data_IF_362259534677
#
_entry.id   IF_362259534677
#
_cell.length_a   1.000
_cell.length_b   1.000
_cell.length_c   1.000
_cell.angle_alpha   90.00
_cell.angle_beta   90.00
_cell.angle_gamma   90.00
#
_symmetry.space_group_name_H-M   'P 1'
#
loop_
_entity.id
_entity.type
_entity.pdbx_description
1 polymer ?
#
# COMPACT_ATOMS: atom_id res chain seq x y z
N UNK A 1 -26.59 59.02 -12.73
CA UNK A 1 -27.00 58.80 -14.15
C UNK A 1 -27.19 57.83 -14.25
N UNK A 2 -27.97 57.23 -14.79
CA UNK A 2 -28.72 56.16 -15.28
C UNK A 2 -28.03 55.74 -17.05
N UNK A 3 -27.80 54.67 -17.44
CA UNK A 3 -28.12 54.11 -18.56
C UNK A 3 -28.69 52.86 -18.63
N UNK A 4 -29.42 52.31 -19.32
CA UNK A 4 -29.95 51.29 -19.19
C UNK A 4 -29.78 51.35 -20.94
N UNK A 5 -30.05 49.76 -20.98
CA UNK A 5 -30.10 48.96 -22.35
C UNK A 5 -29.81 47.16 -21.88
N UNK A 6 -30.61 46.13 -22.29
CA UNK A 6 -31.55 46.28 -23.41
C UNK A 6 -32.48 44.50 -23.00
N UNK A 7 -33.75 44.83 -22.71
CA UNK A 7 -34.67 43.60 -23.17
C UNK A 7 -34.16 42.54 -24.01
N UNK A 8 -33.62 41.67 -24.36
CA UNK A 8 -33.97 40.67 -25.46
C UNK A 8 -33.70 39.34 -24.97
N UNK A 9 -34.75 38.60 -24.36
CA UNK A 9 -35.18 37.53 -25.13
C UNK A 9 -34.26 36.49 -25.16
N UNK A 10 -34.08 35.20 -24.30
CA UNK A 10 -34.73 34.37 -24.21
C UNK A 10 -35.01 33.64 -25.60
N UNK A 11 -34.67 32.75 -25.89
CA UNK A 11 -34.55 31.58 -27.28
C UNK A 11 -33.40 31.36 -27.83
N UNK A 12 -32.71 30.74 -27.43
CA UNK A 12 -31.68 29.77 -27.90
C UNK A 12 -31.88 28.55 -27.76
N UNK A 13 -32.66 27.45 -27.26
CA UNK A 13 -32.83 26.31 -27.21
C UNK A 13 -32.84 25.39 -28.47
N UNK A 14 -31.80 24.79 -29.13
CA UNK A 14 -31.95 24.01 -30.34
C UNK A 14 -30.55 23.38 -30.66
N UNK A 15 -30.48 22.06 -30.78
CA UNK A 15 -29.60 21.48 -31.80
C UNK A 15 -27.96 21.57 -30.66
N UNK A 16 -27.73 20.48 -29.81
CA UNK A 16 -26.60 19.57 -30.56
C UNK A 16 -27.31 18.25 -29.59
N UNK A 17 -27.82 17.37 -29.83
CA UNK A 17 -28.01 16.24 -29.35
C UNK A 17 -27.01 15.28 -30.57
N UNK A 18 -26.07 14.97 -29.61
CA UNK A 18 -25.13 13.88 -30.81
C UNK A 18 -23.97 13.59 -30.58
N UNK A 19 -23.39 13.34 -28.87
CA UNK A 19 -22.58 12.36 -29.14
C UNK A 19 -22.38 12.10 -27.76
N UNK A 20 -23.35 11.18 -27.22
CA UNK A 20 -22.74 9.79 -25.77
C UNK A 20 -21.57 9.34 -26.08
N UNK A 21 -20.29 9.82 -25.52
CA UNK A 21 -19.39 9.30 -25.69
C UNK A 21 -19.77 8.17 -24.39
N UNK A 22 -20.33 6.96 -24.74
CA UNK A 22 -20.18 6.37 -23.39
C UNK A 22 -18.92 6.14 -22.91
N UNK A 23 -18.87 6.58 -21.46
CA UNK A 23 -17.74 5.83 -20.84
C UNK A 23 -18.21 4.34 -20.23
N UNK A 24 -17.85 3.55 -20.83
CA UNK A 24 -17.66 2.24 -20.09
C UNK A 24 -17.69 2.59 -18.39
N UNK A 25 -18.91 1.71 -18.13
CA UNK A 25 -19.04 2.03 -16.54
C UNK A 25 -17.60 1.51 -16.13
N UNK A 26 -17.28 2.39 -15.41
CA UNK A 26 -16.10 2.32 -14.14
C UNK A 26 -16.47 1.04 -13.43
N UNK A 27 -16.44 -0.27 -14.00
CA UNK A 27 -15.99 -1.55 -13.02
C UNK A 27 -15.33 -1.25 -11.16
N UNK A 28 -16.58 -0.15 -10.48
CA UNK A 28 -16.09 -0.61 -9.22
C UNK A 28 -16.03 -1.46 -9.00
N UNK A 29 -14.91 -2.00 -8.22
CA UNK A 29 -14.46 -3.19 -7.62
C UNK A 29 -15.28 -3.35 -6.01
N UNK A 30 -16.33 -4.51 -6.24
CA UNK A 30 -17.18 -4.29 -4.94
C UNK A 30 -16.83 -4.85 -4.22
N UNK A 31 -16.15 -4.82 -3.08
CA UNK A 31 -15.89 -5.56 -2.06
C UNK A 31 -16.82 -5.97 -0.76
N UNK A 32 -18.12 -5.75 -1.27
CA UNK A 32 -19.81 -6.07 -0.61
C UNK A 32 -19.60 -7.73 -0.50
N UNK A 33 -18.96 -8.44 -1.25
CA UNK A 33 -18.64 -10.20 -1.20
C UNK A 33 -17.93 -10.53 -0.06
N UNK A 34 -17.25 -9.74 0.79
CA UNK A 34 -15.74 -9.55 1.10
C UNK A 34 -16.41 -9.53 2.75
N UNK A 35 -17.60 -8.89 2.75
CA UNK A 35 -17.99 -7.94 4.34
C UNK A 35 -19.77 -8.35 4.66
N UNK A 36 -20.17 -9.04 3.37
CA UNK A 36 -21.65 -9.43 3.62
C UNK A 36 -21.51 -10.98 4.73
N UNK A 37 -21.13 -10.61 5.54
CA UNK A 37 -21.15 -11.44 6.91
C UNK A 37 -22.79 -11.03 7.49
N UNK A 38 -23.89 -11.84 7.04
CA UNK A 38 -25.11 -11.01 7.76
C UNK A 38 -25.21 -11.93 8.56
N UNK A 39 -25.67 -11.81 10.18
CA UNK A 39 -25.83 -12.22 11.67
C UNK A 39 -26.96 -12.73 11.76
N UNK A 40 -26.94 -13.65 11.67
CA UNK A 40 -28.36 -15.21 11.87
C UNK A 40 -27.96 -15.79 13.22
N UNK A 41 -28.20 -15.76 14.16
CA UNK A 41 -27.77 -16.15 15.83
C UNK A 41 -28.52 -18.00 15.20
N UNK A 42 -27.20 -18.56 15.55
CA UNK A 42 -27.43 -19.79 16.21
C UNK A 42 -26.15 -21.09 16.39
N UNK A 43 -25.65 -20.84 17.63
CA UNK A 43 -24.30 -21.52 18.32
C UNK A 43 -24.39 -23.13 17.75
N UNK A 44 -24.31 -23.29 16.19
CA UNK A 44 -23.61 -24.49 16.04
C UNK A 44 -22.35 -24.14 15.66
N UNK A 45 -21.32 -25.16 16.42
CA UNK A 45 -19.47 -25.28 15.80
C UNK A 45 -19.30 -25.86 14.56
N UNK A 46 -19.22 -24.69 14.18
CA UNK A 46 -18.67 -25.09 12.74
C UNK A 46 -17.35 -24.84 12.59
N UNK A 47 -16.82 -26.04 13.37
CA UNK A 47 -15.45 -26.74 12.87
C UNK A 47 -15.71 -27.03 11.27
N UNK A 48 -14.82 -25.70 10.95
CA UNK A 48 -14.23 -25.96 9.35
C UNK A 48 -13.76 -26.85 9.01
N UNK A 49 -14.31 -28.39 8.34
CA UNK A 49 -13.62 -29.62 8.43
C UNK A 49 -13.36 -30.04 6.74
N UNK A 50 -13.15 -28.65 6.21
CA UNK A 50 -12.55 -28.46 4.48
C UNK A 50 -11.00 -29.19 4.68
N UNK A 51 -10.71 -30.04 4.28
CA UNK A 51 -9.69 -31.06 3.53
C UNK A 51 -9.16 -30.10 2.00
N UNK A 52 -9.42 -28.68 1.95
CA UNK A 52 -8.87 -28.25 0.61
C UNK A 52 -9.48 -28.92 -1.06
N UNK A 53 -10.06 -30.08 -0.52
CA UNK A 53 -10.13 -30.45 -1.55
C UNK A 53 -11.63 -29.95 -2.97
N UNK A 54 -12.40 -29.22 -2.03
CA UNK A 54 -13.58 -28.50 -2.58
C UNK A 54 -13.48 -26.90 -2.98
N UNK A 55 -11.49 -26.70 -2.85
CA UNK A 55 -11.18 -25.49 -3.39
C UNK A 55 -10.94 -25.67 -4.58
N UNK A 56 -11.43 -24.84 -5.44
CA UNK A 56 -11.05 -25.25 -7.10
C UNK A 56 -9.73 -24.42 -7.25
N UNK A 57 -8.53 -25.14 -7.31
CA UNK A 57 -7.06 -24.87 -7.21
C UNK A 57 -7.30 -23.60 -8.60
N UNK A 58 -7.19 -22.35 -8.40
CA UNK A 58 -7.14 -21.66 -9.39
C UNK A 58 -5.52 -21.12 -9.97
N UNK A 59 -5.48 -21.38 -10.94
CA UNK A 59 -3.84 -20.96 -11.45
C UNK A 59 -4.02 -19.11 -11.33
N UNK A 60 -3.01 -18.56 -10.88
CA UNK A 60 -2.81 -17.37 -10.98
C UNK A 60 -2.29 -16.80 -11.90
N UNK A 61 -2.83 -15.68 -12.08
CA UNK A 61 -2.58 -14.76 -13.54
C UNK A 61 -0.89 -14.68 -13.94
N UNK A 62 -0.18 -15.43 -14.98
CA UNK A 62 1.21 -15.00 -15.57
C UNK A 62 1.45 -14.23 -16.04
N UNK A 63 0.45 -13.73 -17.16
CA UNK A 63 1.20 -12.28 -17.62
C UNK A 63 1.57 -11.30 -16.48
N UNK A 64 2.72 -10.19 -16.78
CA UNK A 64 3.08 -9.05 -15.71
C UNK A 64 1.80 -8.24 -15.99
N UNK A 65 1.53 -7.77 -17.16
CA UNK A 65 0.07 -6.96 -17.44
C UNK A 65 -0.79 -7.26 -16.54
N UNK A 66 -1.33 -8.43 -15.97
CA UNK A 66 -2.68 -8.71 -15.40
C UNK A 66 -2.43 -8.33 -13.66
N UNK A 67 -1.00 -8.06 -13.34
CA UNK A 67 -0.58 -7.70 -12.01
C UNK A 67 -0.02 -6.01 -11.74
N UNK A 68 0.35 -5.55 -12.45
CA UNK A 68 0.66 -4.26 -12.76
C UNK A 68 -0.13 -3.47 -13.47
N UNK A 69 0.04 -1.77 -12.95
CA UNK A 69 -0.99 -0.96 -13.45
C UNK A 69 -0.35 -0.56 -15.13
N UNK A 70 -1.09 -0.28 -15.40
CA UNK A 70 -0.39 0.48 -16.99
C UNK A 70 -0.94 1.91 -16.74
N UNK A 71 0.31 2.63 -17.69
CA UNK A 71 0.40 3.93 -17.71
C UNK A 71 -1.03 4.77 -17.33
N UNK A 72 -1.96 4.47 -18.52
CA UNK A 72 -3.41 4.72 -18.31
C UNK A 72 -3.66 4.84 -16.70
N UNK A 73 -3.97 3.68 -16.47
CA UNK A 73 -4.34 3.60 -14.90
C UNK A 73 -4.04 4.57 -13.95
N UNK A 74 -2.40 4.03 -13.67
CA UNK A 74 -1.69 5.32 -13.20
C UNK A 74 -1.96 6.68 -13.63
N UNK A 75 -2.34 7.08 -14.72
CA UNK A 75 -2.74 8.93 -14.92
C UNK A 75 -4.01 8.71 -14.33
N UNK A 76 -5.08 7.82 -14.85
CA UNK A 76 -6.35 7.59 -14.63
C UNK A 76 -6.49 8.05 -12.78
N UNK A 77 -5.48 7.05 -12.13
CA UNK A 77 -5.86 7.48 -10.52
C UNK A 77 -5.13 9.08 -10.19
N UNK A 78 -4.79 9.73 -10.83
CA UNK A 78 -4.05 11.03 -10.18
C UNK A 78 -4.92 12.07 -11.17
N UNK A 79 -5.96 11.77 -11.80
CA UNK A 79 -7.13 12.78 -12.13
C UNK A 79 -6.50 13.36 -13.58
N UNK A 80 -6.26 12.31 -14.40
CA UNK A 80 -5.53 12.76 -15.60
C UNK A 80 -3.85 13.10 -15.65
N UNK A 81 -3.74 13.21 -14.55
CA UNK A 81 -1.73 13.67 -14.70
C UNK A 81 -1.04 13.06 -14.93
N UNK A 82 -0.16 12.23 -15.99
CA UNK A 82 0.94 11.91 -16.20
C UNK A 82 2.17 11.81 -15.54
N UNK A 83 2.92 10.98 -15.66
CA UNK A 83 4.19 10.55 -14.71
C UNK A 83 4.46 9.89 -15.62
N UNK A 84 5.59 10.74 -16.43
CA UNK A 84 6.55 9.78 -17.67
C UNK A 84 7.96 9.96 -17.20
N UNK A 85 8.09 10.11 -15.62
CA UNK A 85 9.37 9.75 -14.89
C UNK A 85 9.13 8.06 -13.73
N UNK A 86 7.67 7.94 -14.25
CA UNK A 86 7.73 6.15 -13.38
C UNK A 86 7.20 5.20 -14.52
N UNK A 87 8.38 4.04 -13.93
CA UNK A 87 8.21 3.12 -15.13
C UNK A 87 7.18 2.07 -14.65
N UNK A 88 6.51 1.59 -15.14
CA UNK A 88 5.12 0.57 -14.80
C UNK A 88 5.47 -0.56 -13.82
N UNK A 89 6.48 -1.36 -14.55
CA UNK A 89 7.36 -2.11 -14.06
C UNK A 89 8.58 -2.25 -14.65
N UNK A 90 9.59 -3.23 -13.34
CA UNK A 90 11.32 -3.92 -14.16
C UNK A 90 10.55 -5.27 -14.07
N UNK A 91 12.11 -5.40 -14.92
CA UNK A 91 12.11 -7.15 -15.36
C UNK A 91 13.76 -7.22 -15.18
N UNK A 92 14.00 -8.54 -14.66
CA UNK A 92 15.61 -8.92 -14.73
C UNK A 92 15.84 -8.59 -12.76
N UNK A 93 14.60 -8.48 -12.30
CA UNK A 93 14.65 -8.28 -10.38
C UNK A 93 15.56 -9.58 -9.50
N UNK A 94 16.42 -9.40 -9.29
CA UNK A 94 16.55 -10.47 -7.90
C UNK A 94 15.46 -10.51 -7.20
N UNK A 95 14.91 -11.22 -6.89
CA UNK A 95 13.84 -11.31 -5.99
C UNK A 95 13.83 -12.31 -4.43
N UNK A 96 14.27 -12.32 -3.30
CA UNK A 96 14.50 -12.97 -2.28
C UNK A 96 12.97 -12.95 -1.45
N UNK A 97 12.56 -13.78 -1.62
CA UNK A 97 10.86 -14.18 -0.58
C UNK A 97 11.83 -14.90 0.77
N UNK A 98 11.46 -14.28 1.62
CA UNK A 98 11.22 -14.34 3.25
C UNK A 98 10.03 -15.04 3.70
N UNK A 99 10.08 -16.15 3.88
CA UNK A 99 8.58 -17.02 4.72
C UNK A 99 8.61 -17.05 5.82
N UNK A 100 9.59 -16.89 6.48
CA UNK A 100 9.96 -16.64 8.10
C UNK A 100 10.15 -14.94 8.76
N UNK A 101 9.59 -14.96 9.41
CA UNK A 101 9.87 -12.83 9.98
C UNK A 101 10.86 -12.82 10.68
N UNK A 102 12.05 -13.95 10.93
CA UNK A 102 13.26 -13.95 11.45
C UNK A 102 14.23 -13.24 10.09
N UNK A 103 13.88 -14.35 9.23
CA UNK A 103 14.89 -14.18 8.07
C UNK A 103 15.11 -12.70 7.41
N UNK A 104 13.40 -12.34 7.23
CA UNK A 104 13.15 -10.74 7.33
C UNK A 104 13.90 -9.62 8.00
N UNK A 105 13.67 -9.61 9.47
CA UNK A 105 14.29 -8.55 9.68
C UNK A 105 15.90 -8.99 10.17
N UNK A 106 16.22 -10.05 10.11
CA UNK A 106 17.91 -10.35 9.72
C UNK A 106 18.22 -9.43 8.44
N UNK A 107 17.33 -10.13 7.40
CA UNK A 107 18.20 -8.94 6.41
C UNK A 107 18.12 -7.20 6.04
N UNK A 108 16.88 -7.33 6.28
CA UNK A 108 16.89 -5.79 7.36
C UNK A 108 17.68 -5.01 8.05
N UNK A 109 18.28 -5.92 8.77
CA UNK A 109 19.22 -5.89 10.07
C UNK A 109 20.54 -5.37 8.97
N UNK A 110 20.70 -6.63 9.14
CA UNK A 110 22.63 -6.80 7.63
C UNK A 110 22.41 -5.55 6.98
N UNK A 111 21.46 -5.46 6.07
CA UNK A 111 21.22 -4.06 4.80
C UNK A 111 21.53 -2.98 5.64
N UNK A 112 20.80 -2.49 6.71
CA UNK A 112 20.90 -1.58 7.58
C UNK A 112 22.00 -0.85 8.39
N UNK A 113 22.99 -1.97 8.77
CA UNK A 113 24.33 -2.40 9.04
C UNK A 113 25.43 -1.92 8.41
N UNK A 114 25.09 -2.70 6.99
CA UNK A 114 26.07 -2.46 5.69
C UNK A 114 25.91 -1.12 4.60
N UNK A 115 24.95 -0.29 5.92
CA UNK A 115 25.37 1.41 4.96
C UNK A 115 26.29 1.90 5.50
N UNK A 116 26.93 3.01 4.61
CA UNK A 116 27.80 4.07 4.76
C UNK A 116 27.33 5.21 4.87
N UNK A 117 28.46 6.20 4.42
CA UNK A 117 27.99 7.81 4.29
C UNK A 117 27.33 8.13 3.20
N UNK A 118 26.92 8.83 3.21
CA UNK A 118 25.98 9.29 1.68
C UNK A 118 24.76 8.16 1.65
N UNK A 119 24.96 7.12 2.11
CA UNK A 119 23.77 6.56 2.13
C UNK A 119 22.35 6.43 2.28
N UNK A 120 21.30 6.60 1.34
CA UNK A 120 20.26 7.38 1.62
C UNK A 120 19.18 5.83 2.38
N UNK A 121 17.99 5.93 3.46
CA UNK A 121 17.38 5.34 4.27
C UNK A 121 16.09 5.71 4.05
N UNK A 122 15.10 4.79 3.10
CA UNK A 122 13.82 5.74 2.97
C UNK A 122 12.75 4.46 3.83
N UNK A 123 12.11 4.79 4.82
CA UNK A 123 11.57 3.58 5.34
C UNK A 123 9.67 4.17 5.25
N UNK A 124 8.80 3.60 5.44
CA UNK A 124 7.19 4.18 5.06
C UNK A 124 6.95 2.59 6.03
N UNK A 125 5.84 3.54 7.08
CA UNK A 125 5.80 1.92 7.77
C UNK A 125 4.01 2.52 8.31
N UNK A 126 3.60 1.53 8.54
CA UNK A 126 2.27 1.36 9.58
C UNK A 126 2.34 1.87 11.12
N UNK A 127 3.94 1.37 11.60
CA UNK A 127 3.87 1.11 12.82
C UNK A 127 5.41 0.93 13.12
N UNK A 128 6.12 1.50 14.34
CA UNK A 128 7.41 1.03 14.82
C UNK A 128 7.08 1.17 15.99
N UNK A 129 8.10 0.26 16.68
CA UNK A 129 7.99 0.21 18.16
C UNK A 129 10.46 -0.10 18.30
N UNK A 130 10.30 -0.11 19.74
CA UNK A 130 11.44 -0.08 20.58
C UNK A 130 11.29 -1.46 20.36
N UNK A 131 11.97 -1.73 19.50
CA UNK A 131 12.11 -3.95 19.80
C UNK A 131 13.59 -3.91 18.73
N UNK A 132 14.14 -5.01 19.32
CA UNK A 132 15.63 -5.82 18.47
C UNK A 132 15.15 -6.15 17.05
N UNK A 133 16.02 -5.92 15.86
CA UNK A 133 15.64 -7.26 14.80
C UNK A 133 15.82 -8.56 14.71
N UNK A 134 16.95 -8.53 15.79
CA UNK A 134 17.79 -9.93 15.88
C UNK A 134 17.27 -10.62 17.62
N UNK A 135 16.04 -10.97 18.00
CA UNK A 135 16.11 -10.75 19.70
C UNK A 135 16.54 -12.53 19.94
N UNK A 136 16.73 -13.18 19.47
CA UNK A 136 17.66 -14.38 19.72
C UNK A 136 18.33 -14.78 19.81
N UNK A 137 19.44 -13.44 19.52
CA UNK A 137 21.20 -13.51 19.43
C UNK A 137 21.25 -12.05 20.22
N UNK A 138 20.45 -10.79 20.10
CA UNK A 138 20.48 -9.88 21.14
C UNK A 138 19.06 -9.49 21.47
N UNK A 139 18.81 -10.00 22.77
CA UNK A 139 17.69 -10.14 23.34
C UNK A 139 17.39 -8.57 24.55
N UNK A 140 18.48 -8.19 24.56
CA UNK A 140 18.11 -6.77 24.75
C UNK A 140 18.22 -5.62 23.99
N UNK A 141 18.38 -5.73 23.13
CA UNK A 141 18.03 -4.83 22.22
C UNK A 141 19.04 -3.99 22.11
N UNK A 142 20.80 -4.51 22.88
CA UNK A 142 21.46 -3.62 23.16
C UNK A 142 22.35 -2.88 21.45
N UNK A 143 22.25 -4.10 20.68
CA UNK A 143 23.12 -3.74 19.24
C UNK A 143 21.89 -3.23 18.20
N UNK A 144 20.80 -4.08 18.07
CA UNK A 144 20.23 -4.62 17.11
C UNK A 144 18.41 -3.70 17.45
N UNK A 145 18.71 -3.19 18.52
CA UNK A 145 17.10 -2.25 18.91
C UNK A 145 16.89 -1.02 17.82
N UNK A 146 15.79 -0.99 17.28
CA UNK A 146 15.04 -0.44 16.10
C UNK A 146 16.15 1.34 16.29
N UNK A 147 16.05 2.14 17.72
CA UNK A 147 16.72 3.44 17.28
C UNK A 147 18.34 3.16 17.36
N UNK A 148 18.70 2.26 17.98
CA UNK A 148 20.35 1.93 17.70
C UNK A 148 20.48 1.84 16.13
N UNK A 149 19.92 0.61 15.45
CA UNK A 149 20.39 0.57 14.25
C UNK A 149 20.21 1.56 13.21
N UNK A 150 18.69 2.31 13.50
CA UNK A 150 18.65 3.41 12.70
C UNK A 150 19.81 5.30 12.97
N UNK A 151 19.92 4.81 14.80
CA UNK A 151 20.79 5.96 15.21
C UNK A 151 22.38 5.57 14.36
N UNK A 152 22.64 4.74 14.59
CA UNK A 152 23.57 3.76 14.26
C UNK A 152 24.12 4.50 12.12
N UNK A 153 23.02 4.23 11.55
CA UNK A 153 22.98 4.87 10.38
C UNK A 153 23.46 6.27 9.95
N UNK A 154 23.01 7.29 10.48
CA UNK A 154 23.34 8.41 10.93
C UNK A 154 24.52 8.63 11.52
N UNK A 155 24.87 8.02 12.34
CA UNK A 155 26.05 8.29 12.73
C UNK A 155 27.37 8.02 11.86
N UNK A 156 27.05 7.07 10.89
CA UNK A 156 27.81 6.80 9.70
C UNK A 156 27.97 7.71 8.74
N UNK A 157 27.00 8.79 9.12
CA UNK A 157 26.85 10.32 7.76
C UNK A 157 25.92 9.57 6.74
N UNK A 158 25.11 8.61 6.85
CA UNK A 158 23.97 7.86 6.19
C UNK A 158 23.00 9.23 6.54
N UNK A 159 22.01 9.05 5.48
CA UNK A 159 20.35 10.06 5.47
C UNK A 159 19.25 8.82 5.85
N UNK A 160 18.49 8.99 7.25
CA UNK A 160 17.38 8.42 7.18
C UNK A 160 16.46 9.29 7.11
N UNK A 161 15.15 8.68 6.58
CA UNK A 161 13.93 9.20 6.41
C UNK A 161 12.83 8.37 6.83
N UNK A 162 12.10 8.96 7.62
CA UNK A 162 10.96 7.79 8.23
C UNK A 162 9.51 8.47 7.76
N UNK A 163 8.55 7.76 7.07
CA UNK A 163 6.96 8.46 6.93
C UNK A 163 6.50 7.38 7.82
N UNK A 164 5.97 7.53 8.88
CA UNK A 164 5.09 6.92 9.73
C UNK A 164 3.80 7.60 9.33
N UNK A 165 2.47 6.28 9.40
CA UNK A 165 1.59 6.31 9.61
C UNK A 165 0.81 7.07 11.40
N UNK A 166 -0.05 8.08 11.29
CA UNK A 166 -0.48 8.84 12.46
C UNK A 166 -1.22 8.10 12.66
N UNK A 167 -1.40 7.02 13.96
CA UNK A 167 -2.82 6.03 14.21
C UNK A 167 -2.79 6.84 15.77
N UNK A 168 -3.97 7.25 15.74
CA UNK A 168 -4.28 7.38 17.43
C UNK A 168 -4.60 6.97 18.04
N UNK A 169 -4.32 5.09 18.09
CA UNK A 169 -5.53 4.46 18.74
C UNK A 169 -3.94 3.38 19.06
N UNK A 170 -2.66 3.81 18.92
CA UNK A 170 -1.15 2.89 18.55
C UNK A 170 -0.98 1.91 20.27
N UNK A 171 -1.44 2.47 21.50
CA UNK A 171 -1.84 1.58 22.10
C UNK A 171 -2.58 0.59 22.90
N UNK A 172 -3.80 0.49 22.03
CA UNK A 172 -4.63 -0.53 21.69
C UNK A 172 -4.08 -1.76 20.67
N UNK A 173 -3.20 -1.65 20.07
CA UNK A 173 -2.35 -2.49 18.76
C UNK A 173 -1.43 -3.20 19.44
N UNK A 174 -0.47 -2.32 20.18
CA UNK A 174 0.56 -2.46 20.59
C UNK A 174 0.79 -3.67 21.52
N UNK A 175 0.78 -5.18 21.65
CA UNK A 175 0.91 -6.09 22.45
C UNK A 175 2.55 -5.61 23.15
N UNK A 176 2.22 -5.45 24.42
CA UNK A 176 3.26 -5.36 25.18
C UNK A 176 4.35 -6.29 25.23
N UNK A 177 5.55 -6.63 24.19
CA UNK A 177 6.22 -6.86 24.06
C UNK A 177 7.62 -7.09 25.40
N UNK A 178 7.32 -7.86 25.93
CA UNK A 178 8.53 -8.22 26.91
C UNK A 178 9.81 -8.05 26.85
#
# INVERSE_FOLDING_TARGET
MQVRMSRNAQFVLALICGLLITLPPTEAWSFSSILDGDDDSESNSRNDKSDGTNVAMQQHLLKATDWFLTEEEITASRGGSRRSDLATYSVGNAVTTFSVTKEFFDSVYDDLTATKEDDRVLLATWNTDLVPFKPDVDPTGAKSNFDIVFGNVVKRGGDVKILGWANKFLFFQDVKVR
#
